data_IF_838606252779
#
_entry.id   IF_838606252779
#
_cell.length_a   1.000
_cell.length_b   1.000
_cell.length_c   1.000
_cell.angle_alpha   90.00
_cell.angle_beta   90.00
_cell.angle_gamma   90.00
#
_symmetry.space_group_name_H-M   'P 1'
#
loop_
_entity.id
_entity.type
_entity.pdbx_description
1 polymer ?
#
# COMPACT_ATOMS: atom_id res chain seq x y z
N UNK A 1 -12.46 7.71 -18.33
CA UNK A 1 -13.71 7.61 -17.83
C UNK A 1 -13.71 8.03 -16.37
N UNK A 2 -13.83 9.04 -15.47
CA UNK A 2 -14.00 9.30 -13.45
C UNK A 2 -15.19 8.57 -13.74
N UNK A 3 -15.11 7.18 -12.88
CA UNK A 3 -16.49 6.61 -11.96
C UNK A 3 -16.64 7.65 -10.95
N UNK A 4 -18.01 8.35 -11.49
CA UNK A 4 -18.59 8.55 -10.17
C UNK A 4 -19.68 7.72 -9.51
N UNK A 5 -18.56 7.73 -8.42
CA UNK A 5 -19.60 7.32 -6.90
C UNK A 5 -20.50 7.70 -6.14
N UNK A 6 -21.98 7.67 -5.71
CA UNK A 6 -22.45 7.70 -4.80
C UNK A 6 -21.53 7.66 -3.05
N UNK A 7 -21.96 8.58 -2.49
CA UNK A 7 -21.37 8.30 -1.18
C UNK A 7 -21.55 7.38 -0.48
N UNK A 8 -22.65 6.88 -0.98
CA UNK A 8 -23.44 5.10 -0.47
C UNK A 8 -22.80 3.89 -1.14
N UNK A 9 -22.28 4.03 -1.93
CA UNK A 9 -21.53 3.11 -2.66
C UNK A 9 -20.23 3.31 -2.22
N UNK A 10 -19.96 3.95 -1.65
CA UNK A 10 -17.91 4.30 -1.08
C UNK A 10 -17.70 3.48 0.46
N UNK A 11 -19.47 4.16 1.05
CA UNK A 11 -19.44 4.03 1.98
C UNK A 11 -19.83 2.16 2.60
N UNK A 12 -20.46 1.83 1.18
CA UNK A 12 -20.90 0.22 1.08
C UNK A 12 -19.21 -0.38 1.10
N UNK A 13 -18.57 -0.25 0.14
CA UNK A 13 -16.71 -0.49 0.49
C UNK A 13 -16.36 -0.67 1.49
N UNK A 14 -16.28 -0.02 2.54
CA UNK A 14 -15.64 0.72 4.04
C UNK A 14 -15.84 -0.52 4.64
N UNK A 15 -15.25 -1.10 5.96
CA UNK A 15 -15.33 -1.94 6.99
C UNK A 15 -16.40 -0.91 7.74
N UNK A 16 -17.11 -1.10 8.36
CA UNK A 16 -17.80 -0.42 9.76
C UNK A 16 -16.83 0.07 10.78
N UNK A 17 -16.08 -0.62 11.00
CA UNK A 17 -14.70 -0.05 12.00
C UNK A 17 -14.51 1.18 11.65
N UNK A 18 -13.79 1.05 9.97
CA UNK A 18 -13.45 2.64 9.83
C UNK A 18 -14.46 3.28 9.49
N UNK A 19 -15.82 3.25 9.14
CA UNK A 19 -16.77 4.73 8.95
C UNK A 19 -17.43 4.87 10.57
N UNK A 20 -17.38 4.28 11.57
CA UNK A 20 -17.93 4.49 12.51
C UNK A 20 -15.97 5.28 13.71
N UNK A 21 -14.94 5.01 13.32
CA UNK A 21 -14.11 5.49 13.48
C UNK A 21 -13.79 7.04 14.02
N UNK A 22 -13.21 7.10 15.32
CA UNK A 22 -12.96 8.80 15.57
C UNK A 22 -12.18 8.98 14.85
N UNK A 23 -11.86 10.90 14.83
CA UNK A 23 -10.82 10.97 13.55
C UNK A 23 -9.45 10.81 14.62
N UNK A 24 -9.42 10.64 15.45
CA UNK A 24 -8.08 10.00 16.05
C UNK A 24 -7.60 8.63 15.61
N UNK A 25 -8.67 7.58 15.63
CA UNK A 25 -8.61 6.17 15.55
C UNK A 25 -7.84 6.26 13.80
N UNK A 26 -8.89 7.33 12.73
CA UNK A 26 -8.72 7.41 11.74
C UNK A 26 -6.99 7.72 11.58
N UNK A 27 -6.52 8.77 11.95
CA UNK A 27 -5.24 9.02 11.72
C UNK A 27 -4.27 8.13 11.88
N UNK A 28 -4.67 7.32 13.32
CA UNK A 28 -3.72 5.80 13.32
C UNK A 28 -3.95 5.00 12.42
N UNK A 29 -4.74 5.17 11.81
CA UNK A 29 -5.12 4.24 10.86
C UNK A 29 -4.30 4.71 9.50
N UNK A 30 -4.29 5.88 9.47
CA UNK A 30 -3.48 6.54 7.95
C UNK A 30 -1.92 6.31 8.44
N UNK A 31 -1.54 6.63 9.54
CA UNK A 31 0.08 6.17 9.89
C UNK A 31 0.57 4.50 9.28
N UNK A 32 -0.30 3.81 9.99
CA UNK A 32 -0.31 2.53 9.25
C UNK A 32 -0.49 2.01 8.10
N UNK A 33 -0.91 2.61 7.37
CA UNK A 33 -1.17 2.66 6.08
C UNK A 33 0.11 3.69 5.30
N UNK A 34 0.62 4.65 5.93
CA UNK A 34 1.70 4.97 5.40
C UNK A 34 2.88 3.96 5.30
N UNK A 35 3.38 3.87 6.63
CA UNK A 35 4.20 2.67 6.84
C UNK A 35 4.33 1.82 6.01
N UNK A 36 2.95 0.94 5.72
CA UNK A 36 2.92 -0.55 4.90
C UNK A 36 3.13 -0.25 3.32
N UNK A 37 3.15 1.12 3.16
CA UNK A 37 3.31 1.67 1.84
C UNK A 37 4.70 1.43 1.86
N UNK A 38 5.14 2.11 2.38
CA UNK A 38 6.61 2.44 2.73
C UNK A 38 7.36 0.77 2.78
N UNK A 39 7.27 -0.05 3.57
CA UNK A 39 7.53 -1.45 3.82
C UNK A 39 7.34 -1.90 2.14
N UNK A 40 6.54 -2.06 1.59
CA UNK A 40 6.07 -2.55 0.66
C UNK A 40 7.07 -1.85 -0.90
N UNK A 41 7.13 -0.91 -0.76
CA UNK A 41 8.11 -0.09 -1.58
C UNK A 41 9.86 -0.90 -1.33
N UNK A 42 9.92 -0.27 -0.12
CA UNK A 42 10.91 -1.16 0.27
C UNK A 42 11.68 -2.52 -0.04
N UNK A 43 10.68 -3.45 -0.06
CA UNK A 43 10.94 -4.86 -0.42
C UNK A 43 10.92 -4.67 -1.72
N UNK A 44 10.00 -3.90 -3.22
CA UNK A 44 10.23 -3.93 -4.31
C UNK A 44 11.91 -3.84 -4.56
N UNK A 45 12.23 -2.64 -3.75
CA UNK A 45 13.58 -2.25 -4.72
C UNK A 45 15.02 -3.26 -3.95
N UNK A 46 14.20 -3.89 -2.56
CA UNK A 46 15.11 -5.27 -2.49
C UNK A 46 15.57 -6.10 -3.40
N UNK A 47 14.26 -6.44 -3.88
CA UNK A 47 13.80 -7.61 -4.85
C UNK A 47 14.36 -7.51 -6.32
N UNK A 48 14.19 -5.71 -6.36
CA UNK A 48 14.97 -5.63 -7.65
C UNK A 48 16.90 -5.71 -7.51
N UNK A 49 17.09 -5.59 -6.60
CA UNK A 49 18.82 -5.25 -6.38
C UNK A 49 19.00 -6.90 -6.22
N UNK A 50 18.20 -7.70 -5.95
CA UNK A 50 18.45 -9.36 -6.01
C UNK A 50 18.60 -9.90 -7.07
N UNK A 51 17.61 -9.55 -8.03
CA UNK A 51 17.79 -9.60 -9.38
C UNK A 51 18.87 -9.07 -9.85
N UNK A 52 19.41 -8.08 -9.90
CA UNK A 52 20.24 -6.97 -10.46
C UNK A 52 21.48 -7.56 -10.06
N UNK A 53 21.59 -8.58 -9.17
CA UNK A 53 22.81 -8.87 -8.97
C UNK A 53 23.03 -10.02 -9.19
N UNK A 54 21.84 -10.99 -9.43
CA UNK A 54 21.95 -12.33 -9.88
C UNK A 54 22.36 -12.24 -10.96
N UNK A 55 21.58 -11.48 -12.16
CA UNK A 55 22.10 -11.48 -13.35
C UNK A 55 23.64 -10.94 -13.63
N UNK A 56 24.09 -10.37 -12.70
CA UNK A 56 25.38 -9.72 -12.72
C UNK A 56 26.28 -10.95 -12.52
N UNK A 57 26.18 -11.95 -12.06
CA UNK A 57 27.03 -12.98 -11.51
C UNK A 57 26.56 -13.80 -12.81
N UNK A 58 25.69 -14.21 -13.32
CA UNK A 58 25.33 -15.14 -14.67
C UNK A 58 26.20 -14.39 -15.70
N UNK A 59 26.44 -13.56 -16.07
CA UNK A 59 27.17 -12.50 -17.37
C UNK A 59 28.72 -12.46 -17.14
N UNK A 60 29.28 -12.78 -15.73
CA UNK A 60 30.66 -13.00 -15.06
C UNK A 60 31.00 -14.91 -15.28
N UNK A 61 30.42 -15.26 -15.56
CA UNK A 61 30.57 -16.97 -15.22
C UNK A 61 30.98 -17.47 -16.20
#
# INVERSE_FOLDING_TARGET
>A
MIQEFTLQQLAEGLPKSVLNASDRDLEGFQKIIEETIKLREGHKNLQKMIKSYSTSVIQRS
#
